data_IF_198723276543
#
_entry.id   IF_198723276543
#
_cell.length_a   1.000
_cell.length_b   1.000
_cell.length_c   1.000
_cell.angle_alpha   90.00
_cell.angle_beta   90.00
_cell.angle_gamma   90.00
#
_symmetry.space_group_name_H-M   'P 1'
#
loop_
_entity.id
_entity.type
_entity.pdbx_description
1 polymer ?
#
# COMPACT_ATOMS: atom_id res chain seq x y z
N UNK A 1 61.96 -48.76 10.27
CA UNK A 1 61.16 -47.10 9.81
C UNK A 1 59.54 -47.10 9.48
N UNK A 2 58.65 -46.62 9.97
CA UNK A 2 57.23 -46.94 10.61
C UNK A 2 56.99 -45.40 10.66
N UNK A 3 55.97 -45.54 9.46
CA UNK A 3 55.40 -44.48 8.51
C UNK A 3 53.96 -44.01 9.18
N UNK A 4 53.78 -43.17 10.23
CA UNK A 4 52.44 -42.87 10.73
C UNK A 4 51.89 -41.65 9.69
N UNK A 5 50.47 -42.61 9.40
CA UNK A 5 49.94 -41.77 8.65
C UNK A 5 48.90 -40.85 9.56
N UNK A 6 48.98 -39.25 9.12
CA UNK A 6 48.62 -38.71 10.70
C UNK A 6 46.58 -38.29 10.20
N UNK A 7 45.63 -38.79 9.91
CA UNK A 7 44.19 -38.31 9.41
C UNK A 7 43.70 -37.45 9.72
N UNK A 8 43.92 -36.22 9.41
CA UNK A 8 42.86 -35.01 9.28
C UNK A 8 41.80 -34.82 8.95
N UNK A 9 40.92 -34.70 10.32
CA UNK A 9 39.20 -34.90 10.09
C UNK A 9 39.12 -33.48 10.05
N UNK A 10 38.64 -33.10 8.94
CA UNK A 10 37.98 -31.57 8.53
C UNK A 10 36.60 -31.33 9.58
N UNK A 11 35.92 -31.07 10.37
CA UNK A 11 34.49 -31.05 10.87
C UNK A 11 34.04 -30.07 9.60
N UNK A 12 33.33 -30.05 9.16
CA UNK A 12 31.91 -29.32 8.72
C UNK A 12 31.13 -28.63 9.66
N UNK A 13 31.55 -27.73 10.18
CA UNK A 13 30.42 -27.36 11.06
C UNK A 13 29.15 -26.83 10.42
N UNK A 14 27.97 -27.53 9.99
CA UNK A 14 26.52 -27.28 9.44
C UNK A 14 26.08 -26.24 9.92
N UNK A 15 26.33 -24.51 9.68
CA UNK A 15 25.16 -23.82 10.58
C UNK A 15 23.96 -24.07 10.24
N UNK A 16 22.64 -24.73 10.58
CA UNK A 16 21.66 -24.60 10.69
C UNK A 16 20.88 -23.49 10.83
N UNK A 17 20.94 -22.15 9.69
CA UNK A 17 19.81 -21.18 10.14
C UNK A 17 18.69 -21.51 10.37
N UNK A 18 18.56 -21.44 11.38
CA UNK A 18 16.98 -21.75 11.57
C UNK A 18 16.55 -20.47 11.26
N UNK A 19 15.66 -20.18 9.98
CA UNK A 19 14.60 -19.38 9.49
C UNK A 19 13.28 -19.63 10.57
N UNK A 20 13.50 -18.36 11.45
CA UNK A 20 12.35 -17.80 12.35
C UNK A 20 10.75 -18.03 11.10
N UNK A 21 10.23 -19.34 11.41
CA UNK A 21 8.93 -19.44 10.59
C UNK A 21 7.49 -18.24 11.11
N UNK A 22 6.72 -18.06 9.94
CA UNK A 22 6.30 -16.74 10.08
C UNK A 22 5.24 -16.96 11.08
N UNK A 23 4.56 -16.40 12.32
CA UNK A 23 3.73 -16.36 13.15
C UNK A 23 2.37 -17.02 12.18
N UNK A 24 1.86 -17.96 12.24
CA UNK A 24 1.00 -19.03 11.36
C UNK A 24 -0.51 -18.52 12.11
N UNK A 25 -1.26 -18.00 11.09
CA UNK A 25 -2.76 -17.62 11.98
C UNK A 25 -3.45 -18.99 11.56
N UNK A 26 -3.72 -19.77 13.27
CA UNK A 26 -4.59 -20.86 12.88
C UNK A 26 -6.03 -20.61 12.56
N UNK A 27 -6.76 -21.16 11.80
CA UNK A 27 -7.76 -21.28 11.50
C UNK A 27 -8.95 -22.02 11.91
N UNK A 28 -9.73 -21.40 12.57
CA UNK A 28 -10.85 -22.23 13.22
C UNK A 28 -12.26 -21.60 12.78
N UNK A 29 -13.28 -22.52 12.62
CA UNK A 29 -14.49 -22.12 12.36
C UNK A 29 -15.43 -22.83 13.15
N UNK A 30 -16.91 -22.37 13.25
CA UNK A 30 -17.93 -23.20 13.86
C UNK A 30 -19.19 -22.64 13.24
N UNK A 31 -18.92 -22.07 11.92
CA UNK A 31 -20.21 -21.61 11.11
C UNK A 31 -20.97 -22.81 10.72
N UNK A 32 -20.26 -23.85 10.28
CA UNK A 32 -20.97 -24.80 10.26
C UNK A 32 -22.28 -25.82 11.45
N UNK A 33 -21.27 -25.55 12.07
CA UNK A 33 -22.55 -26.41 13.88
C UNK A 33 -23.09 -25.51 13.83
N UNK A 34 -23.05 -23.80 14.18
CA UNK A 34 -23.80 -22.60 14.63
C UNK A 34 -24.82 -22.25 13.47
N UNK A 35 -25.18 -23.32 11.98
CA UNK A 35 -26.07 -22.84 11.31
C UNK A 35 -26.75 -24.02 11.05
N UNK A 36 -26.10 -25.11 10.70
CA UNK A 36 -26.78 -26.46 10.41
C UNK A 36 -26.44 -27.36 11.29
N UNK A 37 -25.97 -27.62 12.55
CA UNK A 37 -25.85 -28.72 13.45
C UNK A 37 -26.88 -29.78 13.35
N UNK A 38 -27.90 -29.11 13.67
CA UNK A 38 -29.18 -29.74 13.75
C UNK A 38 -29.71 -30.60 12.92
N UNK A 39 -29.71 -29.35 11.64
CA UNK A 39 -30.01 -30.53 10.00
C UNK A 39 -29.20 -30.91 9.47
N UNK A 40 -28.07 -30.65 9.38
CA UNK A 40 -26.90 -31.59 8.52
C UNK A 40 -25.60 -31.44 9.21
N UNK A 41 -25.78 -32.21 10.35
CA UNK A 41 -24.37 -32.66 11.44
C UNK A 41 -23.18 -32.88 10.89
N UNK A 42 -23.10 -34.12 9.84
CA UNK A 42 -22.02 -34.46 8.84
C UNK A 42 -21.41 -33.40 8.17
N UNK A 43 -22.22 -32.79 7.60
CA UNK A 43 -21.85 -31.38 6.39
C UNK A 43 -21.23 -30.61 7.19
N UNK A 44 -22.02 -30.02 8.68
CA UNK A 44 -21.24 -29.01 9.26
C UNK A 44 -19.82 -29.30 9.93
N UNK A 45 -20.04 -30.51 10.29
CA UNK A 45 -18.72 -31.05 10.68
C UNK A 45 -17.46 -31.09 9.06
N UNK A 46 -17.30 -31.53 8.19
CA UNK A 46 -16.48 -31.67 7.29
C UNK A 46 -16.48 -30.27 6.61
N UNK A 47 -17.52 -29.04 7.33
CA UNK A 47 -16.97 -28.01 6.68
C UNK A 47 -16.11 -27.44 7.70
N UNK A 48 -16.45 -27.47 9.32
CA UNK A 48 -15.57 -27.11 10.62
C UNK A 48 -14.15 -27.69 10.64
N UNK A 49 -14.59 -29.34 10.61
CA UNK A 49 -13.13 -29.56 11.10
C UNK A 49 -12.58 -30.11 10.03
N UNK A 50 -12.99 -30.49 8.92
CA UNK A 50 -11.73 -30.56 7.21
C UNK A 50 -11.86 -29.75 6.75
N UNK A 51 -12.49 -29.33 6.23
CA UNK A 51 -12.66 -27.56 5.30
C UNK A 51 -11.40 -26.88 5.94
N UNK A 52 -11.93 -26.24 6.91
CA UNK A 52 -11.33 -25.15 8.05
C UNK A 52 -10.08 -26.07 8.80
N UNK A 53 -10.59 -26.89 9.56
CA UNK A 53 -9.75 -26.99 10.58
C UNK A 53 -8.48 -27.78 9.85
N UNK A 54 -8.42 -28.29 9.07
CA UNK A 54 -7.67 -29.05 8.37
C UNK A 54 -7.08 -28.47 6.50
N UNK A 55 -7.84 -28.29 6.02
CA UNK A 55 -7.04 -27.95 4.53
C UNK A 55 -6.93 -26.04 4.67
N UNK A 56 -7.52 -25.71 5.47
CA UNK A 56 -6.98 -24.54 5.23
C UNK A 56 -5.54 -23.97 6.00
N UNK A 57 -5.61 -25.05 7.28
CA UNK A 57 -4.58 -24.54 8.23
C UNK A 57 -3.05 -25.33 7.66
N UNK A 58 -2.96 -26.09 6.45
CA UNK A 58 -2.39 -26.21 5.46
C UNK A 58 -1.27 -25.47 4.96
N UNK A 59 -1.00 -24.33 5.18
CA UNK A 59 -0.24 -22.99 4.98
C UNK A 59 1.20 -22.99 4.37
N UNK A 60 1.62 -24.38 4.52
CA UNK A 60 3.08 -24.91 4.53
C UNK A 60 3.29 -25.08 2.98
N UNK A 61 1.67 -25.99 2.29
CA UNK A 61 1.64 -26.18 1.03
C UNK A 61 1.10 -25.59 0.11
N UNK A 62 0.23 -24.47 0.86
CA UNK A 62 -0.94 -23.29 0.05
C UNK A 62 -0.68 -21.96 1.14
N UNK A 63 -0.41 -20.79 0.66
CA UNK A 63 -0.83 -19.81 1.79
C UNK A 63 -1.95 -19.46 1.81
N UNK A 64 -2.34 -18.56 2.92
CA UNK A 64 -3.45 -18.39 3.06
C UNK A 64 -4.05 -17.17 2.30
N UNK A 65 -3.27 -16.46 1.83
CA UNK A 65 -3.60 -15.42 0.35
C UNK A 65 -3.88 -16.33 -0.67
N UNK A 66 -3.24 -17.27 -1.22
CA UNK A 66 -3.01 -17.74 -2.63
C UNK A 66 -4.60 -18.70 -2.23
N UNK A 67 -4.42 -19.17 -1.39
CA UNK A 67 -6.25 -19.99 -1.10
C UNK A 67 -7.03 -19.21 -1.06
N UNK A 68 -7.38 -17.85 -0.87
CA UNK A 68 -8.09 -17.07 -1.14
C UNK A 68 -8.84 -16.87 -2.04
N UNK A 69 -7.32 -16.27 -3.04
CA UNK A 69 -7.57 -16.13 -4.51
C UNK A 69 -8.67 -17.09 -5.01
N UNK A 70 -7.79 -18.32 -4.96
CA UNK A 70 -8.15 -19.74 -6.05
C UNK A 70 -9.26 -19.75 -5.10
N UNK A 71 -10.21 -19.61 -4.18
CA UNK A 71 -11.50 -19.70 -3.58
C UNK A 71 -12.14 -18.99 -4.49
N UNK A 72 -12.10 -17.65 -4.27
CA UNK A 72 -12.94 -16.26 -5.24
C UNK A 72 -12.76 -17.04 -6.69
N UNK A 73 -12.27 -17.22 -6.83
CA UNK A 73 -11.78 -17.19 -8.56
C UNK A 73 -12.61 -18.68 -8.87
N UNK A 74 -12.63 -19.59 -8.18
CA UNK A 74 -13.24 -21.11 -8.07
C UNK A 74 -14.78 -21.25 -7.92
N UNK A 75 -15.25 -19.89 -6.69
CA UNK A 75 -16.95 -19.84 -6.87
C UNK A 75 -17.47 -18.65 -8.23
N UNK A 76 -16.28 -17.50 -8.49
CA UNK A 76 -16.90 -16.77 -9.81
C UNK A 76 -17.38 -17.98 -11.21
N UNK A 77 -16.11 -19.18 -11.21
CA UNK A 77 -16.29 -20.00 -11.87
C UNK A 77 -17.50 -20.85 -12.12
N UNK A 78 -17.45 -21.02 -10.92
CA UNK A 78 -18.96 -21.47 -10.81
C UNK A 78 -20.67 -21.07 -10.52
N UNK A 79 -20.43 -19.76 -11.05
CA UNK A 79 -21.50 -18.63 -10.99
C UNK A 79 -22.41 -18.21 -9.03
N UNK A 80 -21.26 -18.51 -8.67
CA UNK A 80 -22.05 -18.19 -7.10
C UNK A 80 -21.41 -16.65 -6.78
N UNK A 81 -22.54 -16.13 -7.03
CA UNK A 81 -22.29 -14.64 -6.99
C UNK A 81 -22.93 -13.83 -5.25
N UNK A 82 -23.57 -14.74 -4.71
CA UNK A 82 -24.24 -14.54 -3.58
C UNK A 82 -23.61 -13.82 -2.19
N UNK A 83 -24.07 -14.04 -1.20
CA UNK A 83 -23.29 -13.62 0.08
C UNK A 83 -22.06 -14.33 0.68
N UNK A 84 -22.27 -15.63 0.07
CA UNK A 84 -21.01 -16.56 0.49
C UNK A 84 -19.81 -16.35 -0.36
N UNK A 85 -19.73 -15.32 -1.66
CA UNK A 85 -18.76 -14.67 -2.40
C UNK A 85 -18.33 -13.68 -1.47
N UNK A 86 -19.26 -12.84 -0.85
CA UNK A 86 -18.84 -11.56 -0.33
C UNK A 86 -17.74 -12.15 0.97
N UNK A 87 -18.27 -13.05 1.87
CA UNK A 87 -17.65 -13.18 2.59
C UNK A 87 -16.33 -14.02 2.36
N UNK A 88 -16.18 -14.81 0.91
CA UNK A 88 -14.76 -15.12 0.72
C UNK A 88 -13.77 -13.84 0.41
N UNK A 89 -14.74 -12.73 -0.30
CA UNK A 89 -13.64 -11.57 -0.91
C UNK A 89 -13.28 -10.98 0.44
N UNK A 90 -14.14 -11.04 1.40
CA UNK A 90 -13.46 -10.16 2.72
C UNK A 90 -12.35 -11.13 3.54
N UNK A 91 -12.49 -12.49 3.63
CA UNK A 91 -11.58 -13.38 3.95
C UNK A 91 -10.27 -12.94 3.17
N UNK A 92 -10.11 -13.04 1.52
CA UNK A 92 -9.21 -12.27 1.01
C UNK A 92 -8.35 -11.19 1.65
N UNK A 93 -9.24 -10.37 1.86
CA UNK A 93 -8.96 -9.09 2.65
C UNK A 93 -7.60 -9.29 3.49
N UNK A 94 -8.77 -10.08 4.66
CA UNK A 94 -7.89 -10.15 6.16
C UNK A 94 -7.21 -10.74 5.86
N UNK A 95 -6.73 -12.19 4.57
CA UNK A 95 -5.22 -13.08 4.57
C UNK A 95 -4.58 -12.15 3.27
N UNK A 96 -4.41 -10.69 3.34
CA UNK A 96 -3.59 -9.68 2.27
C UNK A 96 -3.73 -9.79 1.14
N UNK A 97 -4.67 -9.95 0.41
CA UNK A 97 -5.10 -10.29 -0.72
C UNK A 97 -5.36 -8.73 -1.15
N UNK A 98 -4.29 -7.64 -2.20
CA UNK A 98 -4.77 -6.41 -1.87
C UNK A 98 -5.69 -5.86 -3.22
N UNK A 99 -6.20 -5.04 -3.34
CA UNK A 99 -7.37 -4.65 -4.25
C UNK A 99 -6.60 -5.23 -5.82
N UNK A 100 -5.48 -4.34 -6.17
CA UNK A 100 -4.85 -4.77 -7.14
C UNK A 100 -5.01 -5.92 -7.44
N UNK A 101 -3.93 -7.22 -6.71
CA UNK A 101 -3.80 -8.40 -6.99
C UNK A 101 -5.50 -9.38 -7.20
N UNK A 102 -6.51 -8.99 -6.37
CA UNK A 102 -7.98 -9.25 -6.88
C UNK A 102 -8.03 -8.77 -8.08
N UNK A 103 -8.33 -7.55 -8.34
CA UNK A 103 -8.47 -6.83 -9.36
C UNK A 103 -7.93 -7.71 -10.56
N UNK A 104 -6.69 -8.06 -10.80
CA UNK A 104 -5.66 -8.71 -11.73
C UNK A 104 -6.11 -10.13 -11.86
N UNK A 105 -6.63 -11.04 -10.76
CA UNK A 105 -6.94 -12.29 -10.68
C UNK A 105 -8.30 -12.06 -11.37
N UNK A 106 -9.27 -11.85 -10.99
CA UNK A 106 -10.66 -11.74 -11.48
C UNK A 106 -10.67 -11.12 -12.90
N UNK A 107 -9.27 -10.18 -13.35
CA UNK A 107 -9.43 -9.56 -14.76
C UNK A 107 -8.92 -10.41 -15.64
N UNK A 108 -7.88 -11.33 -15.04
CA UNK A 108 -7.60 -12.88 -15.82
C UNK A 108 -8.42 -13.53 -16.13
N UNK A 109 -9.43 -14.04 -15.26
CA UNK A 109 -10.05 -15.25 -15.14
C UNK A 109 -11.47 -14.95 -16.01
N UNK A 110 -11.67 -13.39 -15.84
CA UNK A 110 -13.01 -13.26 -16.98
C UNK A 110 -12.92 -13.94 -18.29
N UNK A 111 -11.44 -13.90 -19.23
CA UNK A 111 -11.14 -14.38 -20.26
C UNK A 111 -11.28 -15.99 -20.17
N UNK A 112 -11.41 -17.14 -19.18
CA UNK A 112 -11.82 -17.98 -19.20
C UNK A 112 -13.28 -18.50 -19.16
N UNK A 113 -13.92 -17.71 -17.53
CA UNK A 113 -15.05 -17.89 -16.99
C UNK A 113 -16.25 -17.49 -17.56
N UNK A 114 -16.07 -16.12 -18.51
CA UNK A 114 -16.59 -15.15 -19.10
C UNK A 114 -16.98 -13.68 -18.57
N UNK A 115 -17.36 -12.35 -19.03
CA UNK A 115 -17.24 -11.56 -18.45
C UNK A 115 -18.13 -10.67 -17.98
N UNK A 116 -19.78 -11.59 -17.98
CA UNK A 116 -20.51 -11.40 -17.19
C UNK A 116 -20.87 -11.83 -15.95
N UNK A 117 -19.62 -13.12 -15.52
CA UNK A 117 -19.84 -13.71 -13.82
C UNK A 117 -18.51 -12.32 -13.71
N UNK A 118 -17.64 -11.82 -13.82
CA UNK A 118 -16.48 -11.16 -13.60
C UNK A 118 -17.11 -9.59 -13.38
N UNK A 119 -17.99 -9.25 -14.28
CA UNK A 119 -18.69 -7.84 -14.22
C UNK A 119 -19.46 -7.78 -12.03
N UNK A 120 -20.30 -8.94 -11.92
CA UNK A 120 -20.94 -9.53 -10.92
C UNK A 120 -19.80 -9.53 -9.81
N UNK A 121 -18.61 -10.20 -9.94
CA UNK A 121 -17.76 -10.12 -8.85
C UNK A 121 -16.93 -8.87 -8.79
N UNK A 122 -16.73 -7.91 -9.62
CA UNK A 122 -16.10 -6.88 -9.56
C UNK A 122 -17.16 -6.06 -8.52
N UNK A 123 -18.41 -5.88 -8.81
CA UNK A 123 -19.06 -4.96 -8.17
C UNK A 123 -19.29 -5.81 -6.81
N UNK A 124 -19.09 -6.77 -5.66
CA UNK A 124 -19.21 -6.94 -4.48
C UNK A 124 -17.54 -6.58 -4.35
N UNK A 125 -16.48 -6.90 -5.15
CA UNK A 125 -15.66 -6.85 -4.73
C UNK A 125 -14.95 -5.30 -4.24
N UNK A 126 -16.16 -4.08 -5.13
CA UNK A 126 -15.50 -2.64 -4.62
C UNK A 126 -16.27 -2.57 -3.19
N UNK A 127 -16.93 -3.26 -3.06
CA UNK A 127 -17.61 -3.07 -1.49
C UNK A 127 -16.92 -3.66 -0.81
N UNK A 128 -15.74 -4.44 -0.75
CA UNK A 128 -14.91 -5.27 0.71
C UNK A 128 -13.77 -4.08 0.30
N UNK A 129 -12.92 -3.90 -1.00
CA UNK A 129 -12.10 -3.00 -1.56
C UNK A 129 -12.71 -1.68 -2.25
N UNK A 130 -13.20 -1.00 -0.85
CA UNK A 130 -13.71 0.52 -1.30
C UNK A 130 -12.46 1.40 -2.02
N UNK A 131 -12.82 1.75 -2.72
CA UNK A 131 -11.94 3.14 -3.53
C UNK A 131 -11.64 4.35 -3.01
N UNK A 132 -10.89 4.18 -1.67
CA UNK A 132 -11.22 5.34 -0.80
C UNK A 132 -10.70 7.15 -1.24
N UNK A 133 -9.81 6.38 -2.36
CA UNK A 133 -9.69 7.27 -3.12
C UNK A 133 -10.79 8.76 -3.35
N UNK A 134 -10.78 10.01 -2.36
CA UNK A 134 -11.28 10.30 -2.86
C UNK A 134 -11.31 11.40 -4.31
N UNK A 135 -12.62 11.48 -5.43
CA UNK A 135 -12.51 12.77 -6.32
C UNK A 135 -11.93 13.80 -6.00
N UNK A 136 -11.45 14.69 -7.07
CA UNK A 136 -11.12 15.92 -7.08
C UNK A 136 -12.15 17.41 -6.38
N UNK A 137 -13.05 16.40 -6.68
CA UNK A 137 -14.48 17.45 -6.29
C UNK A 137 -14.50 17.25 -4.64
N UNK A 138 -14.36 16.03 -4.20
CA UNK A 138 -14.78 15.25 -2.79
C UNK A 138 -13.72 16.19 -2.01
N UNK A 139 -12.70 15.60 -2.35
CA UNK A 139 -11.43 16.34 -1.59
C UNK A 139 -11.40 17.83 -2.11
N UNK A 140 -11.84 19.04 -2.67
CA UNK A 140 -11.88 20.27 -2.60
C UNK A 140 -13.02 20.68 -1.57
N UNK A 141 -14.05 19.51 -1.48
CA UNK A 141 -14.95 19.83 -0.44
C UNK A 141 -14.37 19.62 0.75
N UNK A 142 -13.61 18.64 1.12
CA UNK A 142 -12.65 18.78 2.57
C UNK A 142 -11.77 19.54 3.00
N UNK A 143 -11.62 20.32 2.41
CA UNK A 143 -10.56 21.04 2.75
C UNK A 143 -10.63 22.74 2.35
N UNK A 144 -10.42 23.40 3.16
CA UNK A 144 -10.60 25.29 3.09
C UNK A 144 -10.10 25.58 1.83
N UNK A 145 -8.57 24.91 1.54
CA UNK A 145 -7.84 25.20 0.71
C UNK A 145 -7.94 24.77 -0.99
N UNK A 146 -7.55 25.84 -1.47
CA UNK A 146 -8.19 25.44 -2.85
C UNK A 146 -7.02 24.44 -3.63
N UNK A 147 -7.36 23.24 -4.45
CA UNK A 147 -6.41 22.56 -5.37
C UNK A 147 -5.62 23.43 -5.99
N UNK A 148 -5.92 24.44 -7.14
CA UNK A 148 -4.81 25.42 -7.28
C UNK A 148 -4.75 24.79 -8.72
N UNK A 149 -3.54 25.15 -9.57
CA UNK A 149 -3.89 25.18 -11.24
C UNK A 149 -3.09 23.70 -11.11
N UNK A 150 -2.58 22.95 -12.36
CA UNK A 150 -2.16 22.58 -12.86
C UNK A 150 -0.50 22.92 -12.60
N UNK A 151 0.29 22.17 -11.97
CA UNK A 151 1.69 22.74 -11.79
C UNK A 151 2.43 22.07 -13.01
N UNK A 152 2.40 22.85 -14.42
CA UNK A 152 3.14 22.88 -15.23
C UNK A 152 4.69 23.10 -15.59
N UNK A 153 4.90 24.17 -14.67
CA UNK A 153 6.46 24.57 -14.54
C UNK A 153 7.39 23.71 -13.43
N UNK A 154 7.20 23.03 -12.70
CA UNK A 154 7.79 21.73 -12.50
C UNK A 154 7.42 20.13 -12.75
N UNK A 155 6.53 19.94 -13.45
CA UNK A 155 5.71 18.99 -13.75
C UNK A 155 6.82 17.92 -14.72
N UNK A 156 8.69 17.72 -15.08
CA UNK A 156 8.93 17.27 -15.34
C UNK A 156 9.74 16.61 -13.83
N UNK A 157 9.60 17.21 -12.75
CA UNK A 157 10.33 16.73 -11.48
C UNK A 157 9.41 16.19 -10.63
N UNK A 158 8.11 15.88 -11.02
CA UNK A 158 7.16 14.75 -10.49
C UNK A 158 6.74 13.66 -11.18
N UNK A 159 6.60 12.51 -10.29
CA UNK A 159 5.55 11.77 -11.19
C UNK A 159 4.35 11.54 -10.45
N UNK A 160 3.86 11.48 -11.56
CA UNK A 160 1.88 12.20 -11.35
C UNK A 160 1.51 13.17 -11.19
N UNK A 161 0.49 13.99 -10.79
CA UNK A 161 0.05 14.94 -11.19
C UNK A 161 0.09 16.12 -9.92
N UNK A 162 0.14 17.37 -10.24
CA UNK A 162 0.59 18.26 -8.54
C UNK A 162 -0.16 19.38 -9.03
N UNK A 163 -0.79 20.35 -8.40
CA UNK A 163 -1.03 21.77 -8.73
C UNK A 163 -0.59 22.39 -7.42
N UNK A 164 -0.73 24.22 -8.02
CA UNK A 164 -0.41 25.26 -6.81
C UNK A 164 -0.96 26.22 -7.13
N UNK A 165 -1.47 26.60 -5.81
CA UNK A 165 -2.28 27.47 -5.56
C UNK A 165 -1.54 28.58 -4.58
N UNK A 166 -0.57 29.61 -5.23
CA UNK A 166 -0.12 31.10 -4.13
C UNK A 166 -1.70 31.04 -3.62
N UNK A 167 -1.25 31.19 -1.55
CA UNK A 167 -2.38 32.15 -0.78
C UNK A 167 -2.23 33.69 -0.93
N UNK A 168 -0.88 34.16 -1.14
CA UNK A 168 -1.26 35.45 -1.37
C UNK A 168 -0.41 35.90 -2.82
N UNK A 169 -0.30 37.13 -2.87
CA UNK A 169 0.51 37.57 -4.30
C UNK A 169 1.59 38.34 -3.78
N UNK A 170 2.13 38.25 -2.46
CA UNK A 170 3.21 38.48 -2.18
C UNK A 170 4.49 37.62 -2.23
N UNK A 171 5.77 38.30 -2.64
CA UNK A 171 7.06 37.45 -2.34
C UNK A 171 7.06 36.63 -1.28
N UNK A 172 7.23 35.57 -1.26
CA UNK A 172 7.64 34.69 0.22
C UNK A 172 6.66 34.27 0.82
N UNK A 173 4.91 34.83 0.35
CA UNK A 173 3.76 34.23 0.81
C UNK A 173 3.53 32.43 0.42
N UNK A 174 3.27 31.95 1.45
CA UNK A 174 3.33 30.31 1.23
C UNK A 174 2.47 30.08 -0.06
N UNK A 175 2.51 29.03 -0.37
CA UNK A 175 2.28 28.61 -1.66
C UNK A 175 1.23 26.81 -1.13
N UNK A 176 0.37 26.57 -1.18
CA UNK A 176 -0.66 25.60 -1.14
C UNK A 176 -0.56 24.10 -2.57
N UNK A 177 0.48 23.24 -2.18
CA UNK A 177 0.77 22.41 -3.37
C UNK A 177 -0.03 21.27 -2.86
N UNK A 178 -0.92 20.57 -3.74
CA UNK A 178 -1.55 19.33 -3.97
C UNK A 178 -1.17 18.73 -4.65
N UNK A 179 -1.06 17.25 -4.12
CA UNK A 179 -0.46 15.92 -4.49
C UNK A 179 -2.01 15.32 -4.89
N UNK A 180 -2.22 14.73 -6.35
CA UNK A 180 -3.03 13.53 -6.06
C UNK A 180 -2.42 12.45 -5.61
N UNK A 181 -3.52 11.74 -5.38
CA UNK A 181 -3.27 10.12 -4.92
C UNK A 181 -1.80 9.34 -5.53
N UNK A 182 -1.12 9.19 -4.85
CA UNK A 182 0.37 8.50 -5.85
C UNK A 182 1.01 9.82 -6.67
N UNK A 183 1.05 10.75 -6.03
CA UNK A 183 1.83 11.78 -7.02
C UNK A 183 3.12 12.26 -5.80
N UNK A 184 4.33 12.11 -5.93
CA UNK A 184 5.62 12.79 -5.25
C UNK A 184 6.60 13.53 -6.44
N UNK A 185 7.36 14.26 -5.46
CA UNK A 185 8.30 15.06 -6.32
C UNK A 185 9.98 14.13 -6.22
N UNK A 186 10.64 14.54 -6.97
CA UNK A 186 11.86 13.79 -7.15
C UNK A 186 12.99 14.48 -5.86
N UNK A 187 13.79 13.73 -5.62
CA UNK A 187 14.56 14.47 -4.49
C UNK A 187 15.35 15.19 -5.02
N UNK A 188 15.36 16.31 -3.58
CA UNK A 188 15.82 17.61 -4.23
C UNK A 188 16.33 18.50 -3.11
N UNK A 189 16.66 19.24 -3.41
CA UNK A 189 17.89 19.99 -2.02
C UNK A 189 16.89 21.95 -2.35
N UNK A 190 16.93 22.19 -0.99
CA UNK A 190 16.77 23.77 -1.31
C UNK A 190 18.66 24.51 -0.64
N UNK A 191 18.78 25.30 -1.16
CA UNK A 191 19.90 26.17 -1.15
C UNK A 191 19.44 27.49 -0.21
N UNK A 192 20.26 27.96 0.50
CA UNK A 192 20.25 29.13 1.04
C UNK A 192 19.29 29.79 1.69
N UNK A 193 18.57 28.79 1.94
CA UNK A 193 17.01 28.36 2.77
C UNK A 193 16.50 26.79 3.15
N UNK A 194 15.90 27.39 4.34
CA UNK A 194 14.98 26.03 5.24
C UNK A 194 13.66 25.90 4.25
N UNK A 195 12.86 24.56 3.72
CA UNK A 195 11.87 24.70 3.53
C UNK A 195 11.04 24.19 5.04
N UNK A 196 9.81 25.06 4.75
CA UNK A 196 8.76 24.60 5.83
C UNK A 196 7.62 23.72 5.08
N UNK A 197 6.83 22.42 5.29
CA UNK A 197 6.12 22.09 5.16
C UNK A 197 4.97 21.90 6.46
N UNK A 198 3.62 22.47 6.09
CA UNK A 198 2.58 22.45 7.02
C UNK A 198 1.27 21.37 6.34
N UNK A 199 1.33 20.14 6.33
CA UNK A 199 0.53 19.06 6.02
C UNK A 199 -1.11 19.86 6.74
N UNK A 200 -2.16 20.18 6.01
CA UNK A 200 -2.69 20.83 5.83
C UNK A 200 -4.60 19.93 5.67
N UNK A 201 -4.13 18.86 4.68
CA UNK A 201 -5.34 17.80 4.29
C UNK A 201 -4.63 16.57 3.45
N UNK A 202 -5.91 15.50 3.53
CA UNK A 202 -5.13 14.33 2.92
C UNK A 202 -3.85 13.73 3.90
N UNK A 203 -3.27 13.11 3.49
CA UNK A 203 -2.36 12.29 3.82
C UNK A 203 -0.89 12.11 2.77
N UNK A 204 0.19 11.86 3.34
CA UNK A 204 1.10 11.41 2.55
C UNK A 204 2.81 11.38 3.56
N UNK A 205 3.46 11.46 2.56
CA UNK A 205 4.69 11.14 3.04
C UNK A 205 6.14 12.27 2.81
N UNK A 206 6.90 12.43 3.91
CA UNK A 206 8.56 13.03 3.84
C UNK A 206 9.24 12.17 4.67
N UNK A 207 10.65 12.10 3.41
CA UNK A 207 11.49 11.52 3.43
C UNK A 207 12.82 12.62 3.26
N UNK A 208 13.92 12.76 4.30
CA UNK A 208 15.16 12.56 4.02
C UNK A 208 16.17 11.16 3.76
N UNK A 209 17.46 11.27 3.00
CA UNK A 209 17.66 10.10 2.50
C UNK A 209 18.45 9.78 3.50
N UNK A 210 18.71 8.51 3.57
CA UNK A 210 19.19 7.68 4.75
C UNK A 210 18.38 7.96 6.10
N UNK A 211 17.04 8.63 6.01
CA UNK A 211 15.75 7.97 7.26
C UNK A 211 14.86 7.71 6.85
N UNK A 212 13.86 6.99 8.18
CA UNK A 212 12.96 6.53 7.92
C UNK A 212 12.06 6.96 7.61
N UNK A 213 11.06 7.12 6.49
CA UNK A 213 9.52 8.35 5.92
C UNK A 213 8.99 8.97 7.15
N UNK A 214 9.02 10.25 7.41
CA UNK A 214 7.80 10.57 8.44
C UNK A 214 6.16 10.76 7.47
N UNK A 215 5.35 10.58 8.02
CA UNK A 215 4.02 10.48 8.14
C UNK A 215 3.16 11.75 8.00
N UNK A 216 2.61 12.41 6.56
CA UNK A 216 2.29 13.96 6.66
C UNK A 216 0.82 13.70 6.85
N UNK A 217 0.59 13.71 7.69
CA UNK A 217 -1.37 14.60 8.30
C UNK A 217 -1.42 15.90 8.60
N UNK A 218 -3.02 16.07 8.47
CA UNK A 218 -2.94 17.74 8.88
C UNK A 218 -2.54 17.74 10.27
N UNK A 219 -2.29 19.31 10.77
CA UNK A 219 -1.53 19.58 11.56
C UNK A 219 0.34 19.06 11.86
N UNK A 220 0.76 18.08 10.92
CA UNK A 220 2.15 17.77 10.99
C UNK A 220 2.61 18.56 9.72
N UNK A 221 3.66 19.32 10.51
CA UNK A 221 4.85 20.74 9.87
C UNK A 221 6.32 19.85 10.51
N UNK A 222 7.00 20.06 9.03
CA UNK A 222 7.98 19.32 9.00
C UNK A 222 9.15 20.92 8.82
N UNK A 223 10.01 21.13 9.30
CA UNK A 223 11.11 22.18 8.88
C UNK A 223 12.20 21.57 8.70
N UNK A 224 12.87 21.80 7.40
CA UNK A 224 13.96 20.54 6.18
C UNK A 224 14.96 22.13 6.22
N UNK A 225 15.61 21.96 6.57
CA UNK A 225 17.13 22.44 6.70
C UNK A 225 17.50 22.66 5.46
N UNK A 226 18.52 23.63 5.19
CA UNK A 226 18.96 23.91 3.64
C UNK A 226 20.32 22.89 3.69
N UNK A 227 20.67 22.48 2.36
CA UNK A 227 21.24 21.31 2.15
C UNK A 227 20.63 19.75 2.52
N UNK A 228 19.78 19.38 2.80
CA UNK A 228 19.54 18.29 3.06
C UNK A 228 18.90 18.15 1.98
N UNK A 229 18.77 17.12 1.60
CA UNK A 229 17.85 16.18 0.25
C UNK A 229 17.04 15.10 0.93
N UNK A 230 15.79 15.08 0.06
CA UNK A 230 14.85 15.02 0.24
C UNK A 230 13.54 15.32 -0.78
N UNK A 231 12.57 14.00 -0.15
CA UNK A 231 11.46 14.38 -1.00
C UNK A 231 10.14 14.62 -0.32
N UNK A 232 9.12 14.46 -0.91
CA UNK A 232 7.52 14.60 0.02
C UNK A 232 6.22 14.31 -1.35
N UNK A 233 5.52 13.64 -1.42
CA UNK A 233 4.24 13.69 -1.49
C UNK A 233 3.13 12.90 -0.97
N UNK A 234 2.35 12.79 -1.89
CA UNK A 234 0.76 11.73 -1.35
C UNK A 234 0.88 10.57 -1.30
N UNK A 235 -0.07 9.83 -0.19
CA UNK A 235 0.09 8.34 0.04
C UNK A 235 -0.19 7.92 -1.64
N UNK A 236 -0.70 6.48 -1.85
CA UNK A 236 -0.84 6.11 -2.69
C UNK A 236 -2.22 6.26 -2.68
N UNK A 237 -3.12 6.01 -1.53
CA UNK A 237 -4.56 6.19 -2.24
C UNK A 237 -5.10 7.25 -1.12
N UNK A 238 -4.70 8.23 -1.16
CA UNK A 238 -5.15 9.75 -0.74
C UNK A 238 -4.39 10.72 -1.45
N UNK A 239 -4.99 11.93 -1.87
CA UNK A 239 -4.87 13.22 -1.89
C UNK A 239 -4.06 13.71 -0.84
N UNK A 240 -2.86 14.54 -0.88
CA UNK A 240 -2.22 15.49 -0.13
C UNK A 240 -2.41 17.01 -0.13
N UNK A 241 -2.09 18.10 0.81
CA UNK A 241 -2.20 19.16 0.71
C UNK A 241 -1.39 19.73 1.96
N UNK A 242 -0.23 20.29 1.67
CA UNK A 242 0.90 21.06 2.14
C UNK A 242 0.62 22.79 1.67
N UNK A 243 1.09 23.45 3.32
CA UNK A 243 1.54 24.94 2.72
C UNK A 243 2.98 24.55 2.75
N UNK A 244 3.65 25.13 1.69
CA UNK A 244 5.16 25.89 1.93
C UNK A 244 5.32 27.09 1.49
N UNK A 245 6.80 27.34 2.72
CA UNK A 245 7.53 28.45 2.55
C UNK A 245 9.18 28.32 2.54
N UNK A 246 10.08 29.01 2.35
CA UNK A 246 11.47 29.47 2.49
C UNK A 246 11.03 30.03 4.45
N UNK A 247 11.87 29.85 5.18
CA UNK A 247 12.10 30.25 6.58
C UNK A 247 13.88 30.23 5.85
N UNK A 248 14.28 31.15 7.07
CA UNK A 248 16.05 31.57 7.05
C UNK A 248 16.49 31.76 5.85
N UNK A 249 15.83 32.68 4.79
CA UNK A 249 16.08 32.96 3.60
C UNK A 249 17.30 33.54 3.64
N UNK A 250 18.33 33.28 2.71
CA UNK A 250 19.31 33.77 2.66
C UNK A 250 19.68 34.64 1.26
N UNK A 251 20.75 34.81 0.92
CA UNK A 251 20.89 35.51 -0.69
C UNK A 251 20.79 34.67 -1.66
N UNK A 252 20.68 34.51 -2.94
CA UNK A 252 20.66 33.11 -3.92
C UNK A 252 19.71 32.11 -3.75
N UNK A 253 18.61 32.07 -3.20
CA UNK A 253 17.78 30.74 -2.94
C UNK A 253 17.45 30.06 -4.15
N UNK A 254 17.60 28.93 -4.05
CA UNK A 254 17.61 28.05 -5.51
C UNK A 254 17.54 26.44 -4.50
N UNK A 255 16.37 25.81 -5.84
CA UNK A 255 16.26 24.40 -5.80
C UNK A 255 17.06 23.42 -6.92
N UNK A 256 17.73 22.25 -5.95
CA UNK A 256 18.58 21.62 -6.89
C UNK A 256 17.73 20.17 -6.86
N UNK A 257 17.69 19.70 -8.16
CA UNK A 257 16.62 18.64 -8.57
C UNK A 257 17.36 17.16 -8.51
N UNK A 258 17.26 16.33 -8.14
CA UNK A 258 17.93 15.00 -8.28
C UNK A 258 17.36 14.44 -8.91
N UNK A 259 17.09 12.86 -9.17
CA UNK A 259 16.42 11.95 -9.51
C UNK A 259 14.96 11.50 -8.97
N UNK A 260 14.49 10.91 -9.87
CA UNK A 260 13.60 10.46 -9.32
C UNK A 260 13.14 9.49 -8.05
N UNK A 261 11.93 9.57 -7.08
CA UNK A 261 11.69 8.52 -6.43
C UNK A 261 10.96 7.54 -6.72
N UNK A 262 11.97 6.56 -6.66
CA UNK A 262 11.53 5.25 -7.27
C UNK A 262 10.49 4.34 -7.17
N UNK A 263 9.53 3.61 -7.98
CA UNK A 263 8.29 2.75 -7.40
C UNK A 263 8.76 2.17 -6.44
N UNK A 264 9.85 1.23 -6.68
CA UNK A 264 10.59 0.28 -4.97
C UNK A 264 10.48 1.05 -4.01
N UNK A 265 11.68 2.35 -3.77
CA UNK A 265 10.85 3.19 -2.59
C UNK A 265 9.91 3.28 -2.41
N UNK A 266 8.55 4.09 -2.85
CA UNK A 266 8.04 4.60 -2.38
C UNK A 266 6.33 3.40 -2.50
N UNK A 267 6.86 2.38 -2.83
CA UNK A 267 5.82 1.26 -2.33
C UNK A 267 6.16 0.39 -1.00
N UNK A 268 7.22 0.97 -0.56
CA UNK A 268 7.22 0.54 0.92
C UNK A 268 6.99 1.05 1.78
N UNK A 269 6.39 1.83 1.12
CA UNK A 269 5.41 2.91 2.01
C UNK A 269 3.90 2.77 2.64
N UNK A 270 3.21 2.16 3.75
CA UNK A 270 2.33 1.75 3.57
C UNK A 270 1.12 2.46 4.24
#
# INVERSE_FOLDING_TARGET
MKKTITLFLSGILTLSVMAQQPNRKHITQTAGRDALAEFAPEFARANDDILFGEVWNRQDELSLHDRSIITVLSLMASGITDSSLTYHLQNAKANGVTREEMSEAITHAAFYVGWPKAWAVFRMAKEVWPTDIQTREEFQMSTPYPIGEPNTGYAKYFIGNSYLAPMASESGAPVNVTFEPGCRNNWHVHHNANQVLICVAGRGWYQEEGKEPVELKPGVTVVIPEGVKHWHGAARNSWMQHLTYNANVGENVSNEWLEPVTDEEYNKLK
#
